data_IF_100102689372
#
_entry.id   IF_100102689372
#
_cell.length_a   1.000
_cell.length_b   1.000
_cell.length_c   1.000
_cell.angle_alpha   90.00
_cell.angle_beta   90.00
_cell.angle_gamma   90.00
#
_symmetry.space_group_name_H-M   'P 1'
#
loop_
_entity.id
_entity.type
_entity.pdbx_description
1 polymer ?
#
# COMPACT_ATOMS: atom_id res chain seq x y z
N UNK A 1 14.82 46.84 18.61
CA UNK A 1 14.68 45.51 19.07
C UNK A 1 12.84 45.10 18.19
N UNK A 2 13.11 44.67 17.30
CA UNK A 2 12.08 44.04 16.25
C UNK A 2 11.90 42.59 16.83
N UNK A 3 10.45 42.22 17.79
CA UNK A 3 10.62 40.64 17.64
C UNK A 3 9.99 39.76 16.43
N UNK A 4 10.65 39.07 15.37
CA UNK A 4 9.83 38.38 14.79
C UNK A 4 9.24 37.56 16.09
N UNK A 5 7.80 37.53 15.20
CA UNK A 5 6.26 36.68 16.04
C UNK A 5 6.87 35.13 15.24
N UNK A 6 7.20 34.61 15.77
CA UNK A 6 7.59 32.51 15.70
C UNK A 6 5.76 32.36 15.17
N UNK A 7 5.59 32.24 14.10
CA UNK A 7 4.24 31.99 13.75
C UNK A 7 3.96 30.30 14.37
N UNK A 8 3.19 30.20 15.79
CA UNK A 8 2.92 29.00 16.30
C UNK A 8 2.51 28.00 15.15
N UNK A 9 3.47 26.52 15.03
CA UNK A 9 3.02 25.79 14.64
C UNK A 9 2.14 25.06 14.81
N UNK A 10 1.37 24.90 14.10
CA UNK A 10 -0.02 24.12 14.34
C UNK A 10 0.07 22.99 14.98
N UNK A 11 -0.52 23.09 16.34
CA UNK A 11 0.20 21.38 16.97
C UNK A 11 -1.10 20.31 16.66
N UNK A 12 -0.13 19.46 15.48
CA UNK A 12 -0.58 18.63 14.80
C UNK A 12 -1.09 17.31 15.56
N UNK A 13 -2.18 17.26 16.10
CA UNK A 13 -2.64 15.89 16.44
C UNK A 13 -1.88 14.80 16.01
N UNK A 14 -1.25 14.22 17.17
CA UNK A 14 -0.69 13.27 16.28
C UNK A 14 -0.90 11.84 17.08
N UNK A 15 -1.59 10.46 16.71
CA UNK A 15 -2.38 9.51 17.15
C UNK A 15 -0.95 8.34 16.86
N UNK A 16 -0.66 7.44 17.78
CA UNK A 16 -0.06 6.29 17.86
C UNK A 16 -1.02 5.12 17.81
N UNK A 17 -0.92 3.83 16.92
CA UNK A 17 -1.23 2.67 16.68
C UNK A 17 -0.46 1.85 16.93
N UNK A 18 -0.60 0.56 17.66
CA UNK A 18 0.40 -0.49 17.74
C UNK A 18 -0.31 -1.56 17.11
N UNK A 19 0.07 -2.32 15.81
CA UNK A 19 -0.63 -2.92 15.36
C UNK A 19 0.22 -4.55 15.90
N UNK A 20 -0.55 -5.44 15.93
CA UNK A 20 -0.13 -6.96 15.90
C UNK A 20 -0.21 -7.50 15.04
N UNK A 21 0.22 -8.88 14.31
CA UNK A 21 0.58 -9.68 13.64
C UNK A 21 -0.62 -9.59 12.91
N UNK A 22 -0.85 -9.71 11.24
CA UNK A 22 -2.29 -9.58 10.80
C UNK A 22 -2.98 -8.37 11.22
N UNK A 23 -3.15 -7.80 12.32
CA UNK A 23 -4.14 -6.61 11.98
C UNK A 23 -4.23 -5.30 11.19
N UNK A 24 -4.81 -4.20 10.76
CA UNK A 24 -5.37 -3.99 9.94
C UNK A 24 -5.32 -2.50 10.79
N UNK A 25 -5.08 -1.36 10.33
CA UNK A 25 -5.51 -0.08 10.24
C UNK A 25 -6.57 0.61 8.92
N UNK A 26 -7.72 0.59 9.02
CA UNK A 26 -8.41 1.45 8.37
C UNK A 26 -8.37 2.85 8.34
N UNK A 27 -7.88 3.78 7.57
CA UNK A 27 -8.51 4.76 7.59
C UNK A 27 -9.08 5.62 6.82
N UNK A 28 -9.56 7.02 6.83
CA UNK A 28 -10.40 7.89 6.18
C UNK A 28 -10.04 9.16 6.14
N UNK A 29 -9.82 9.88 5.23
CA UNK A 29 -9.18 10.94 5.43
C UNK A 29 -9.99 12.22 4.75
N UNK A 30 -10.31 13.42 5.66
CA UNK A 30 -10.91 14.49 5.18
C UNK A 30 -10.09 15.91 5.12
N UNK A 31 -8.88 15.89 5.38
CA UNK A 31 -7.91 16.89 5.45
C UNK A 31 -6.28 15.94 5.04
N UNK A 32 -5.94 17.34 4.19
CA UNK A 32 -4.42 16.21 3.91
C UNK A 32 -4.02 16.10 5.57
N UNK A 33 -3.37 14.67 5.48
CA UNK A 33 -2.65 14.15 6.98
C UNK A 33 -1.57 13.77 6.29
N UNK A 34 -0.90 12.40 7.03
CA UNK A 34 0.55 11.54 7.15
C UNK A 34 0.49 10.82 7.69
N UNK A 35 0.79 9.67 7.36
CA UNK A 35 0.94 8.35 8.04
C UNK A 35 2.53 7.94 7.91
N UNK A 36 3.38 8.02 9.22
CA UNK A 36 4.45 7.66 9.90
C UNK A 36 4.63 6.05 10.22
N UNK A 37 5.19 5.46 9.54
CA UNK A 37 6.11 4.19 10.22
C UNK A 37 6.94 4.11 11.04
N UNK A 38 6.97 3.97 12.44
CA UNK A 38 8.04 3.90 13.09
C UNK A 38 8.51 2.77 13.81
N UNK A 39 7.99 1.54 13.65
CA UNK A 39 8.97 0.28 13.89
C UNK A 39 8.08 -0.80 13.16
N UNK A 40 9.03 -2.02 13.34
CA UNK A 40 8.22 -3.44 12.04
C UNK A 40 8.07 -3.02 11.09
N UNK A 41 7.06 -3.60 10.34
CA UNK A 41 6.66 -3.82 8.88
C UNK A 41 5.35 -3.54 8.63
N UNK A 42 5.15 -2.95 7.60
CA UNK A 42 3.47 -2.23 7.10
C UNK A 42 3.74 -1.97 5.83
N UNK A 43 1.96 -1.83 4.87
CA UNK A 43 2.20 -1.55 3.91
C UNK A 43 0.79 -1.33 3.90
N UNK A 44 0.44 -0.48 2.12
CA UNK A 44 -0.50 0.14 1.88
C UNK A 44 -0.87 -0.58 0.63
N UNK A 45 -2.19 -1.33 0.18
CA UNK A 45 -2.16 -2.22 -1.37
C UNK A 45 -1.04 -2.87 -1.76
N UNK A 46 -0.10 -3.74 -0.76
CA UNK A 46 1.33 -4.17 -1.15
C UNK A 46 2.06 -3.23 -1.45
N UNK A 47 2.37 -1.86 -1.40
CA UNK A 47 3.75 -1.30 -1.30
C UNK A 47 4.10 -0.95 -0.08
N UNK A 48 4.83 -1.16 0.49
CA UNK A 48 6.22 -1.69 1.69
C UNK A 48 5.89 0.15 2.02
N UNK A 49 5.60 0.38 3.36
CA UNK A 49 6.18 1.93 3.86
C UNK A 49 7.59 1.73 4.33
N UNK A 50 8.47 2.82 4.46
CA UNK A 50 9.53 3.20 4.61
C UNK A 50 9.43 4.02 6.34
N UNK A 51 10.19 2.65 7.00
CA UNK A 51 10.32 3.59 8.75
C UNK A 51 10.99 5.26 8.27
N UNK A 52 10.01 5.83 9.43
CA UNK A 52 10.90 7.14 9.16
C UNK A 52 10.30 8.24 8.06
N UNK A 53 9.69 7.88 7.34
CA UNK A 53 8.91 8.28 6.14
C UNK A 53 7.69 8.94 6.23
N UNK A 54 7.68 10.01 5.81
CA UNK A 54 6.06 10.73 6.05
C UNK A 54 5.63 10.38 4.50
N UNK A 55 4.13 9.85 5.04
CA UNK A 55 3.33 9.06 3.79
C UNK A 55 2.21 10.22 3.63
N UNK A 56 2.47 11.24 3.14
CA UNK A 56 0.95 12.37 2.75
C UNK A 56 -0.01 11.79 2.17
N UNK A 57 -1.18 11.57 2.63
CA UNK A 57 -2.06 11.53 2.28
C UNK A 57 -3.07 12.49 1.82
N UNK A 58 -3.93 12.65 0.77
CA UNK A 58 -4.60 13.46 0.48
C UNK A 58 -6.42 13.76 0.90
N UNK A 59 -6.60 14.54 1.00
CA UNK A 59 -8.04 14.70 1.46
C UNK A 59 -8.78 13.65 0.50
N UNK A 60 -10.13 13.00 1.17
CA UNK A 60 -11.12 12.36 0.40
C UNK A 60 -10.04 10.63 -0.14
N UNK A 61 -8.85 10.34 0.24
CA UNK A 61 -8.47 9.18 0.34
C UNK A 61 -8.88 7.99 1.46
N UNK A 62 -9.06 6.80 0.96
CA UNK A 62 -9.34 6.46 2.11
C UNK A 62 -8.70 4.76 1.93
N UNK A 63 -7.80 4.45 2.93
CA UNK A 63 -6.67 2.83 3.01
C UNK A 63 -7.09 2.14 4.07
N UNK A 64 -6.15 1.26 3.95
CA UNK A 64 -6.31 0.05 5.08
C UNK A 64 -4.12 0.24 5.27
N UNK A 65 -3.60 0.42 6.12
CA UNK A 65 -2.36 -0.01 6.75
C UNK A 65 -2.62 -1.50 6.85
N UNK A 66 -1.83 -2.46 6.70
CA UNK A 66 -1.67 -3.94 6.64
C UNK A 66 -0.19 -4.05 7.37
N UNK A 67 -0.16 -5.23 8.36
CA UNK A 67 1.60 -5.79 8.76
C UNK A 67 0.96 -7.44 9.04
N UNK A 68 2.10 -7.95 8.54
CA UNK A 68 2.59 -9.40 8.58
C UNK A 68 2.87 -9.98 9.68
N UNK A 69 3.62 -9.19 10.47
CA UNK A 69 5.05 -9.38 11.41
C UNK A 69 4.63 -8.71 13.03
N UNK A 70 3.44 -7.29 12.63
CA UNK A 70 3.24 -6.30 13.71
C UNK A 70 3.60 -4.89 13.16
N UNK A 71 3.68 -4.01 13.66
CA UNK A 71 4.11 -2.36 13.79
C UNK A 71 3.31 -1.26 14.40
N UNK A 72 4.09 -0.48 14.74
CA UNK A 72 3.89 1.05 15.19
C UNK A 72 3.81 1.89 13.86
N UNK A 73 2.76 2.41 13.95
CA UNK A 73 2.63 3.38 13.25
C UNK A 73 1.63 4.83 13.69
N UNK A 74 2.34 6.31 13.35
CA UNK A 74 2.07 7.45 13.60
C UNK A 74 1.42 8.16 12.43
N UNK A 75 -0.17 8.41 12.88
CA UNK A 75 -0.80 9.32 12.15
C UNK A 75 -1.04 10.68 12.86
N UNK A 76 -0.31 11.43 11.65
CA UNK A 76 -0.54 12.98 11.86
C UNK A 76 -1.69 13.30 11.45
N UNK A 77 -2.53 14.51 11.84
CA UNK A 77 -3.45 15.01 11.19
C UNK A 77 -5.04 15.09 11.63
N UNK A 78 -5.67 16.40 12.02
CA UNK A 78 -6.94 16.67 12.34
C UNK A 78 -7.98 15.97 11.59
N UNK A 79 -7.95 15.51 10.34
CA UNK A 79 -9.08 14.98 9.42
C UNK A 79 -8.90 13.92 9.01
N UNK A 80 -8.03 13.40 9.94
CA UNK A 80 -7.58 11.56 9.09
C UNK A 80 -8.42 10.42 10.25
N UNK A 81 -9.61 9.89 10.07
CA UNK A 81 -10.10 9.01 11.01
C UNK A 81 -9.69 7.60 10.73
N UNK A 82 -9.58 6.71 11.52
CA UNK A 82 -8.50 5.49 11.77
C UNK A 82 -8.73 4.34 12.64
N UNK A 83 -9.18 3.43 12.07
CA UNK A 83 -9.74 2.39 12.93
C UNK A 83 -9.20 1.34 12.95
N UNK A 84 -8.47 0.70 13.80
CA UNK A 84 -8.27 -0.82 14.12
C UNK A 84 -9.05 -1.96 13.88
N UNK A 85 -8.19 -2.71 12.82
CA UNK A 85 -9.24 -3.87 13.16
C UNK A 85 -8.71 -5.02 13.03
N UNK A 86 -9.31 -5.49 14.39
CA UNK A 86 -8.48 -7.08 15.00
C UNK A 86 -9.49 -8.39 14.87
N UNK A 87 -10.25 -8.42 14.05
CA UNK A 87 -11.53 -9.66 14.26
C UNK A 87 -10.62 -10.88 13.31
N UNK A 88 -10.86 -12.19 13.58
CA UNK A 88 -10.24 -12.70 13.34
C UNK A 88 -10.64 -12.61 11.64
N UNK A 89 -11.85 -12.73 11.43
CA UNK A 89 -12.62 -12.49 9.81
C UNK A 89 -11.53 -11.40 8.85
N UNK A 90 -11.15 -10.78 9.34
CA UNK A 90 -10.65 -9.30 9.20
C UNK A 90 -8.84 -9.92 8.98
N UNK A 91 -8.42 -10.73 9.37
CA UNK A 91 -7.24 -11.41 9.59
C UNK A 91 -7.39 -12.61 8.30
N UNK A 92 -7.82 -13.05 7.80
CA UNK A 92 -8.27 -13.93 7.33
C UNK A 92 -7.61 -13.41 5.37
N UNK A 93 -8.21 -12.37 5.72
CA UNK A 93 -8.30 -11.47 4.02
C UNK A 93 -6.73 -11.34 3.70
N UNK A 94 -5.83 -11.33 4.49
CA UNK A 94 -5.02 -10.95 4.65
C UNK A 94 -3.89 -12.33 3.66
N UNK A 95 -4.08 -13.40 4.53
CA UNK A 95 -3.95 -14.83 4.28
C UNK A 95 -3.99 -15.48 2.83
N UNK A 96 -6.27 -14.64 2.23
CA UNK A 96 -6.13 -14.84 0.99
C UNK A 96 -5.35 -13.95 -0.02
N UNK A 97 -4.91 -12.94 0.14
CA UNK A 97 -3.92 -12.28 -0.49
C UNK A 97 -2.71 -12.82 -1.25
N UNK A 98 -2.65 -13.51 0.32
CA UNK A 98 -1.10 -13.42 -0.09
C UNK A 98 -1.09 -14.90 -0.64
N UNK A 99 -1.80 -15.86 -0.44
CA UNK A 99 -2.39 -17.56 -1.37
C UNK A 99 -2.43 -17.23 -3.06
N UNK A 100 -3.05 -16.19 -2.88
CA UNK A 100 -3.18 -15.80 -4.26
C UNK A 100 -2.10 -15.39 -5.22
N UNK A 101 -1.21 -14.68 -4.29
CA UNK A 101 -0.31 -14.15 -5.36
C UNK A 101 0.65 -15.55 -4.99
N UNK A 102 1.20 -16.04 -4.12
CA UNK A 102 1.44 -17.14 -4.21
C UNK A 102 1.15 -18.66 -5.58
N UNK A 103 0.17 -18.76 -5.39
CA UNK A 103 -0.34 -19.49 -6.60
C UNK A 103 -0.17 -18.60 -7.73
N UNK A 104 -0.43 -17.46 -8.51
CA UNK A 104 0.47 -16.78 -9.58
C UNK A 104 1.54 -16.66 -9.66
N UNK A 105 2.76 -16.34 -9.02
CA UNK A 105 3.81 -16.97 -8.67
C UNK A 105 4.51 -17.98 -9.38
N UNK A 106 3.76 -19.02 -8.84
CA UNK A 106 3.93 -20.16 -9.27
C UNK A 106 3.68 -20.72 -10.55
N UNK A 107 2.53 -20.25 -10.95
CA UNK A 107 2.29 -20.40 -12.81
C UNK A 107 3.05 -19.46 -13.59
N UNK A 108 3.77 -18.13 -12.93
CA UNK A 108 4.67 -17.12 -13.53
C UNK A 108 6.21 -18.41 -13.77
N UNK A 109 6.33 -18.98 -12.68
CA UNK A 109 7.52 -19.61 -12.76
C UNK A 109 7.67 -20.97 -13.80
N UNK A 110 6.52 -21.37 -13.43
CA UNK A 110 6.20 -22.62 -14.68
C UNK A 110 6.18 -21.82 -16.29
N UNK A 111 5.85 -20.93 -16.51
CA UNK A 111 5.52 -20.35 -18.01
C UNK A 111 7.34 -19.82 -18.17
N UNK A 112 7.59 -19.49 -17.15
CA UNK A 112 9.11 -18.84 -17.72
C UNK A 112 10.43 -19.69 -17.91
N UNK A 113 9.61 -21.28 -17.04
CA UNK A 113 10.33 -22.34 -17.38
C UNK A 113 9.66 -23.34 -19.01
N UNK A 114 8.71 -23.15 -19.04
CA UNK A 114 8.12 -23.38 -20.55
C UNK A 114 7.97 -22.46 -21.76
N UNK A 115 9.03 -21.09 -21.35
CA UNK A 115 8.89 -20.15 -22.55
C UNK A 115 7.57 -19.60 -22.93
N UNK A 116 6.04 -19.66 -21.88
CA UNK A 116 4.79 -19.51 -22.24
C UNK A 116 4.80 -18.47 -21.33
N UNK A 117 3.26 -18.33 -22.25
CA UNK A 117 2.59 -16.72 -21.46
C UNK A 117 2.04 -16.86 -19.90
N UNK A 118 2.40 -15.81 -19.05
CA UNK A 118 2.25 -16.03 -17.61
C UNK A 118 0.80 -15.91 -17.45
N UNK A 119 0.32 -15.92 -16.47
CA UNK A 119 -1.57 -16.04 -16.02
C UNK A 119 -1.95 -14.81 -16.39
N UNK A 120 -3.30 -15.12 -16.89
CA UNK A 120 -3.99 -13.88 -17.13
C UNK A 120 -5.56 -14.04 -16.19
N UNK A 121 -5.70 -13.19 -15.22
CA UNK A 121 -6.76 -13.13 -14.38
C UNK A 121 -7.59 -12.31 -14.68
N UNK A 122 -8.72 -12.39 -14.09
CA UNK A 122 -10.23 -11.64 -14.63
C UNK A 122 -10.79 -11.92 -13.23
N UNK A 123 -11.00 -10.69 -12.16
CA UNK A 123 -11.31 -10.50 -11.51
C UNK A 123 -13.10 -10.10 -11.28
N UNK A 124 -13.72 -10.64 -11.02
CA UNK A 124 -15.43 -10.23 -11.12
C UNK A 124 -16.09 -10.21 -9.65
N UNK A 125 -17.30 -9.35 -9.84
CA UNK A 125 -17.61 -9.80 -8.38
C UNK A 125 -18.65 -8.28 -8.25
N UNK A 126 -19.71 -8.22 -7.38
CA UNK A 126 -20.43 -7.10 -7.15
C UNK A 126 -19.63 -5.62 -6.54
N UNK A 127 -20.42 -4.51 -7.09
CA UNK A 127 -19.94 -3.35 -7.01
C UNK A 127 -19.88 -2.77 -5.07
N UNK A 128 -18.31 -2.58 -5.57
CA UNK A 128 -18.17 -1.91 -3.97
C UNK A 128 -17.44 -3.30 -2.93
N UNK A 129 -17.14 -4.34 -3.62
CA UNK A 129 -16.70 -5.43 -2.65
C UNK A 129 -14.82 -5.85 -2.69
N UNK A 130 -13.99 -4.75 -2.98
CA UNK A 130 -13.16 -4.53 -2.87
C UNK A 130 -11.79 -5.10 -4.22
N UNK A 131 -12.38 -5.33 -5.13
CA UNK A 131 -11.69 -5.50 -6.60
C UNK A 131 -10.67 -5.03 -7.46
N UNK A 132 -10.42 -3.80 -6.77
CA UNK A 132 -9.51 -2.57 -7.11
C UNK A 132 -8.41 -3.13 -6.11
N UNK A 133 -9.28 -2.86 -5.08
CA UNK A 133 -8.30 -3.14 -4.12
C UNK A 133 -7.44 -4.35 -4.38
N UNK A 134 -7.88 -5.78 -4.53
CA UNK A 134 -7.07 -6.78 -4.86
C UNK A 134 -6.37 -6.89 -6.09
N UNK A 135 -7.27 -6.17 -6.66
CA UNK A 135 -6.17 -6.10 -7.91
C UNK A 135 -4.46 -5.32 -8.05
N UNK A 136 -4.47 -4.21 -7.55
CA UNK A 136 -3.42 -2.84 -7.08
C UNK A 136 -2.75 -3.89 -6.03
N UNK A 137 -3.05 -4.60 -5.05
CA UNK A 137 -2.37 -5.31 -4.28
C UNK A 137 -1.61 -6.59 -4.84
N UNK A 138 -2.14 -7.28 -5.97
CA UNK A 138 -1.74 -8.38 -6.25
C UNK A 138 -0.32 -7.87 -7.53
N UNK A 139 -0.92 -7.04 -8.17
CA UNK A 139 -0.18 -6.30 -8.95
C UNK A 139 1.44 -5.39 -8.24
N UNK A 140 0.99 -5.24 -7.00
CA UNK A 140 2.19 -4.54 -6.23
C UNK A 140 3.04 -5.43 -5.75
N UNK A 141 2.70 -6.60 -5.25
CA UNK A 141 3.51 -7.69 -4.45
C UNK A 141 4.43 -8.59 -6.09
N UNK A 142 3.31 -8.37 -7.55
CA UNK A 142 4.00 -8.91 -8.92
C UNK A 142 5.13 -8.35 -8.97
N UNK A 143 5.36 -6.93 -8.54
CA UNK A 143 6.07 -5.63 -8.63
C UNK A 143 7.28 -5.69 -7.99
N UNK A 144 7.09 -6.40 -6.60
CA UNK A 144 7.73 -7.02 -5.82
C UNK A 144 9.00 -8.05 -5.99
N UNK A 145 8.30 -9.14 -6.87
CA UNK A 145 9.40 -10.10 -7.24
C UNK A 145 9.49 -9.64 -8.79
N UNK A 146 10.05 -8.59 -8.78
CA UNK A 146 10.45 -8.28 -10.12
C UNK A 146 9.50 -8.28 -11.40
N UNK A 147 8.44 -8.68 -11.52
CA UNK A 147 7.45 -9.33 -12.53
C UNK A 147 7.11 -8.18 -12.94
N UNK A 148 6.65 -7.87 -13.84
CA UNK A 148 5.78 -6.71 -14.94
C UNK A 148 4.44 -7.02 -15.11
N UNK A 149 3.21 -6.94 -14.23
CA UNK A 149 1.95 -7.08 -14.22
C UNK A 149 1.21 -6.23 -15.54
N UNK A 150 0.56 -6.40 -16.51
CA UNK A 150 -0.12 -5.57 -16.66
C UNK A 150 -1.57 -5.62 -16.17
N UNK A 151 -2.15 -4.36 -15.75
CA UNK A 151 -3.15 -4.33 -15.01
C UNK A 151 -4.14 -3.51 -16.19
N UNK A 152 -5.36 -4.12 -16.52
CA UNK A 152 -6.53 -3.75 -17.08
C UNK A 152 -7.51 -3.39 -16.58
N UNK A 153 -7.89 -2.24 -16.35
CA UNK A 153 -9.55 -1.96 -16.06
C UNK A 153 -10.84 -1.78 -17.42
N UNK A 154 -11.80 -2.90 -16.99
CA UNK A 154 -12.89 -2.96 -17.62
C UNK A 154 -13.87 -2.71 -17.28
N UNK A 155 -14.02 -1.59 -15.95
CA UNK A 155 -15.01 -0.58 -14.86
C UNK A 155 -14.93 0.24 -15.39
N UNK A 156 -16.20 1.02 -16.49
CA UNK A 156 -16.12 2.05 -16.88
C UNK A 156 -17.10 3.20 -16.00
N UNK A 157 -17.64 2.82 -14.88
CA UNK A 157 -17.86 3.08 -14.03
C UNK A 157 -17.40 4.02 -13.09
N UNK A 158 -15.70 3.40 -12.73
CA UNK A 158 -14.99 3.59 -11.73
C UNK A 158 -13.73 3.67 -11.99
N UNK A 159 -13.29 4.80 -13.20
CA UNK A 159 -12.17 4.82 -13.86
C UNK A 159 -10.70 4.83 -12.78
N UNK A 160 -10.79 3.78 -12.28
CA UNK A 160 -9.69 3.61 -11.50
C UNK A 160 -8.24 3.45 -11.77
N UNK A 161 -8.01 3.29 -13.45
CA UNK A 161 -6.77 3.00 -13.84
C UNK A 161 -6.71 4.01 -15.34
N UNK A 162 -6.46 5.57 -14.70
CA UNK A 162 -6.27 6.48 -15.99
C UNK A 162 -4.86 6.26 -16.00
N UNK A 163 -4.37 5.34 -16.06
CA UNK A 163 -2.22 5.84 -16.21
C UNK A 163 -2.01 6.04 -14.88
N UNK A 164 -1.04 4.95 -13.90
CA UNK A 164 -0.39 4.85 -12.92
C UNK A 164 0.13 4.10 -13.61
N UNK A 165 1.57 4.32 -13.97
CA UNK A 165 2.34 3.79 -14.28
C UNK A 165 3.11 3.50 -13.60
N UNK A 166 3.46 2.49 -12.65
CA UNK A 166 4.31 1.88 -11.28
C UNK A 166 5.65 2.55 -11.49
N UNK A 167 6.18 3.95 -11.64
CA UNK A 167 7.47 3.66 -11.47
C UNK A 167 8.35 3.00 -10.50
N UNK A 168 8.96 1.69 -11.07
CA UNK A 168 10.09 1.14 -10.27
C UNK A 168 10.87 2.27 -10.23
N UNK A 169 11.09 1.88 -8.85
CA UNK A 169 12.69 3.51 -8.49
C UNK A 169 13.69 2.68 -8.93
N UNK A 170 13.61 3.36 -10.01
CA UNK A 170 15.04 3.06 -11.01
C UNK A 170 16.29 2.82 -10.31
N UNK A 171 16.69 1.51 -10.14
CA UNK A 171 18.35 1.49 -9.46
C UNK A 171 19.04 1.97 -10.29
N UNK A 172 19.32 3.07 -9.75
CA UNK A 172 20.55 4.05 -10.25
C UNK A 172 21.64 2.72 -10.23
N UNK A 173 22.52 2.28 -11.02
CA UNK A 173 23.64 1.57 -10.50
C UNK A 173 24.52 2.62 -10.28
N UNK A 174 25.24 2.66 -9.05
CA UNK A 174 26.37 3.23 -8.40
C UNK A 174 27.46 2.86 -9.52
N UNK A 175 27.88 3.89 -10.15
CA UNK A 175 28.85 4.17 -11.16
C UNK A 175 30.00 3.49 -10.34
N UNK A 176 30.87 2.59 -11.05
CA UNK A 176 32.47 2.16 -10.21
C UNK A 176 33.62 3.47 -10.60
N UNK A 177 33.40 4.59 -9.68
CA UNK A 177 34.64 5.38 -10.21
C UNK A 177 35.77 4.29 -10.58
N UNK A 178 36.22 4.54 -11.72
CA UNK A 178 37.49 4.01 -12.35
C UNK A 178 38.18 5.12 -11.89
N UNK A 179 38.66 5.88 -11.26
CA UNK A 179 40.46 5.85 -10.59
C UNK A 179 41.28 5.53 -9.71
#
# INVERSE_FOLDING_TARGET
MNGDKEASKPVLISRTFTLEKYQMLRYEVSTPSSIILISGTAEIFGTELVAGAELHVSAGQRGTVTTFQGCKVVVHGYGIAAYLLSSSEDQDILHVYMNLHASLEAMRKAAIEDQGRGPRVLVCGHESVGKSTLCRTLASYAARRRHKPILVDVNVGLNQVSISFYLCPEFVPETPEYY
#
